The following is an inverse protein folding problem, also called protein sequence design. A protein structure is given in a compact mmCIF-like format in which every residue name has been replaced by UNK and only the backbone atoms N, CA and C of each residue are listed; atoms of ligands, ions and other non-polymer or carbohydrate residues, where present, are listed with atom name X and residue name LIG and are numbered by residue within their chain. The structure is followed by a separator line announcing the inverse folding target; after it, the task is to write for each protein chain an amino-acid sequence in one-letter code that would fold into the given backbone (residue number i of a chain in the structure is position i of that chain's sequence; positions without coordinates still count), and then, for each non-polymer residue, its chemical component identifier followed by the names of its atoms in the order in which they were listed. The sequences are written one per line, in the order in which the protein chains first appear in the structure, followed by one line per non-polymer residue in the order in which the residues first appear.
data_IF_701320184487
#
_entry.id   IF_701320184487
#
_cell.length_a   1.000
_cell.length_b   1.000
_cell.length_c   1.000
_cell.angle_alpha   90.00
_cell.angle_beta   90.00
_cell.angle_gamma   90.00
#
_symmetry.space_group_name_H-M   'P 1'
#
loop_
_entity.id
_entity.type
_entity.pdbx_description
1 polymer ?
#
# COMPACT_ATOMS: atom_id res chain seq x y z
N UNK A 1 25.20 -5.57 -5.13
CA UNK A 1 24.22 -6.85 -4.56
C UNK A 1 24.14 -7.26 -3.57
N UNK A 2 23.62 -6.68 -2.33
CA UNK A 2 23.74 -7.13 -0.68
C UNK A 2 23.08 -8.45 -0.45
N UNK A 3 24.03 -9.04 -0.04
CA UNK A 3 22.86 -10.69 0.36
C UNK A 3 22.12 -10.60 0.92
N UNK A 4 20.80 -11.08 1.11
CA UNK A 4 19.93 -11.12 2.10
C UNK A 4 20.43 -11.83 3.35
N UNK A 5 19.86 -11.13 4.32
CA UNK A 5 19.78 -11.99 5.66
C UNK A 5 19.10 -13.22 5.89
N UNK A 6 19.56 -14.04 7.03
CA UNK A 6 18.88 -15.35 7.07
C UNK A 6 17.28 -15.04 7.22
N UNK A 7 16.95 -13.87 8.05
CA UNK A 7 15.39 -13.54 8.30
C UNK A 7 14.71 -13.06 6.91
N UNK A 8 15.40 -12.28 5.83
CA UNK A 8 15.17 -11.81 5.28
C UNK A 8 15.04 -12.91 3.98
N UNK A 9 15.41 -14.05 3.73
CA UNK A 9 15.79 -15.19 3.30
C UNK A 9 14.67 -16.03 3.52
N UNK A 10 14.15 -15.93 4.88
CA UNK A 10 12.94 -16.69 5.09
C UNK A 10 11.98 -16.37 5.01
N UNK A 11 11.68 -15.26 4.98
CA UNK A 11 10.58 -14.42 4.79
C UNK A 11 10.78 -14.24 3.16
N UNK A 12 11.09 -14.29 2.38
CA UNK A 12 10.80 -14.19 1.22
C UNK A 12 10.72 -15.46 0.34
N UNK A 13 11.18 -16.59 1.30
CA UNK A 13 10.70 -17.84 1.06
C UNK A 13 9.63 -18.43 1.24
N UNK A 14 9.04 -17.60 2.33
CA UNK A 14 7.62 -18.03 2.88
C UNK A 14 6.64 -17.16 2.16
N UNK A 15 6.80 -15.91 2.03
CA UNK A 15 6.02 -15.21 0.70
C UNK A 15 5.72 -15.51 -0.80
N UNK A 16 7.29 -16.53 -1.00
CA UNK A 16 6.72 -17.39 -2.74
C UNK A 16 5.81 -18.55 -2.84
N UNK A 17 5.97 -19.29 -1.21
CA UNK A 17 5.43 -20.34 -1.08
C UNK A 17 3.77 -19.71 -0.61
N UNK A 18 3.36 -18.72 -0.08
CA UNK A 18 1.96 -17.95 0.04
C UNK A 18 1.53 -17.60 -1.73
N UNK A 19 2.36 -16.84 -2.50
CA UNK A 19 1.89 -16.48 -3.59
C UNK A 19 2.17 -17.19 -4.66
N UNK A 20 2.30 -18.75 -4.11
CA UNK A 20 1.68 -19.72 -5.42
C UNK A 20 3.15 -20.77 -5.96
N UNK A 21 4.60 -20.42 -5.51
CA UNK A 21 5.62 -20.71 -5.92
C UNK A 21 6.15 -22.26 -5.02
N UNK A 22 6.81 -22.77 -5.38
CA UNK A 22 6.98 -24.36 -5.32
C UNK A 22 8.55 -23.95 -5.52
N UNK A 23 9.39 -23.30 -4.03
CA UNK A 23 10.39 -23.52 -3.81
C UNK A 23 11.36 -24.65 -3.54
N UNK A 24 11.76 -25.12 -4.67
CA UNK A 24 12.68 -26.20 -4.77
C UNK A 24 14.19 -26.37 -3.90
N UNK A 25 14.28 -26.49 -2.46
CA UNK A 25 15.57 -26.69 -2.48
C UNK A 25 15.48 -25.11 -0.98
N UNK A 26 16.62 -24.57 -0.39
CA UNK A 26 16.80 -23.74 1.13
C UNK A 26 16.54 -22.61 0.16
N UNK A 27 16.71 -22.37 -0.88
CA UNK A 27 16.64 -21.30 -1.79
C UNK A 27 15.88 -20.85 -2.49
N UNK A 28 15.09 -19.94 -2.99
CA UNK A 28 14.41 -19.84 -4.05
C UNK A 28 15.50 -19.35 -5.22
N UNK A 29 14.81 -19.61 -6.40
CA UNK A 29 15.70 -20.05 -7.44
C UNK A 29 15.12 -20.37 -9.01
N UNK A 30 15.08 -20.11 -10.31
CA UNK A 30 14.71 -20.31 -11.78
C UNK A 30 14.10 -21.69 -11.68
N UNK A 31 14.74 -22.57 -11.03
CA UNK A 31 13.75 -24.19 -11.08
C UNK A 31 12.88 -24.26 -10.90
N UNK A 32 11.91 -23.47 -9.75
CA UNK A 32 11.06 -23.13 -8.50
C UNK A 32 9.68 -23.75 -9.86
N UNK A 33 8.79 -23.92 -9.21
CA UNK A 33 7.55 -24.00 -10.68
C UNK A 33 6.10 -23.13 -9.77
N UNK A 34 5.88 -22.42 -10.67
CA UNK A 34 4.66 -21.53 -10.24
C UNK A 34 3.39 -22.46 -10.27
N UNK A 35 2.71 -22.98 -9.05
CA UNK A 35 1.29 -24.10 -9.06
C UNK A 35 0.26 -22.65 -9.31
N UNK A 36 -0.01 -21.44 -8.82
CA UNK A 36 -0.66 -20.82 -9.17
C UNK A 36 -0.76 -19.19 -9.71
N UNK A 37 0.00 -19.29 -11.09
CA UNK A 37 0.20 -18.30 -12.28
C UNK A 37 -0.54 -16.67 -11.73
N UNK A 38 -1.53 -17.01 -11.40
CA UNK A 38 -2.80 -15.75 -11.43
C UNK A 38 -2.54 -15.40 -10.28
N UNK A 39 -2.26 -16.01 -8.93
CA UNK A 39 -1.63 -15.28 -7.57
C UNK A 39 -0.64 -14.74 -7.42
N UNK A 40 0.54 -15.70 -8.15
CA UNK A 40 2.05 -15.05 -8.55
C UNK A 40 2.20 -13.54 -9.44
N UNK A 41 1.37 -13.39 -10.83
CA UNK A 41 1.45 -12.74 -11.59
C UNK A 41 0.64 -11.48 -10.71
N UNK A 42 -0.52 -11.63 -9.65
CA UNK A 42 -1.20 -10.51 -8.68
C UNK A 42 -0.26 -10.62 -7.45
N UNK A 43 0.62 -10.98 -7.30
CA UNK A 43 1.80 -10.40 -5.92
C UNK A 43 2.75 -9.51 -6.56
N UNK A 44 3.15 -10.27 -8.01
CA UNK A 44 4.41 -9.41 -8.32
C UNK A 44 3.86 -8.19 -8.81
N UNK A 45 2.86 -7.62 -9.43
CA UNK A 45 2.25 -6.51 -9.63
C UNK A 45 2.11 -5.81 -8.52
N UNK A 46 1.74 -6.43 -7.06
CA UNK A 46 1.72 -5.62 -5.86
C UNK A 46 3.71 -5.12 -5.22
N UNK A 47 3.81 -6.17 -5.61
CA UNK A 47 5.50 -6.17 -5.04
C UNK A 47 6.69 -4.97 -5.98
N UNK A 48 6.12 -4.65 -7.53
CA UNK A 48 6.39 -3.94 -8.33
C UNK A 48 5.87 -2.65 -8.24
N UNK A 49 4.26 -2.62 -7.90
CA UNK A 49 4.06 -1.02 -7.64
C UNK A 49 4.98 -0.31 -5.76
N UNK A 50 4.79 -1.50 -4.96
CA UNK A 50 5.56 -1.26 -4.08
C UNK A 50 7.08 -0.86 -4.13
N UNK A 51 7.59 -1.18 -5.27
CA UNK A 51 9.16 -0.66 -5.41
C UNK A 51 9.41 0.49 -6.24
N UNK A 52 8.38 0.84 -7.06
CA UNK A 52 8.08 2.01 -7.93
C UNK A 52 7.91 3.45 -6.57
N UNK A 53 7.03 3.23 -5.57
CA UNK A 53 7.19 4.20 -5.05
C UNK A 53 8.00 4.57 -4.13
N UNK A 54 8.19 6.20 -3.90
CA UNK A 54 9.19 6.85 -3.89
C UNK A 54 9.81 6.58 -2.07
N UNK A 55 11.19 6.34 -2.34
CA UNK A 55 12.29 5.57 -0.77
C UNK A 55 11.04 6.12 0.42
N UNK A 56 10.71 6.99 0.64
CA UNK A 56 9.77 7.43 1.98
C UNK A 56 8.59 6.97 2.10
N UNK A 57 7.90 6.51 1.06
CA UNK A 57 6.43 6.46 1.21
C UNK A 57 6.30 4.94 1.42
N UNK A 58 7.17 3.69 1.33
CA UNK A 58 7.52 2.52 1.88
C UNK A 58 7.36 2.32 3.48
N UNK A 59 7.75 3.45 3.73
CA UNK A 59 7.82 3.53 5.07
C UNK A 59 7.19 3.93 5.44
N UNK A 60 6.24 5.32 5.34
CA UNK A 60 5.29 5.65 5.66
C UNK A 60 4.24 4.76 5.68
N UNK A 61 3.54 3.83 4.27
CA UNK A 61 2.62 2.68 4.51
C UNK A 61 3.04 1.67 5.48
N UNK A 62 4.51 1.12 5.58
CA UNK A 62 4.73 0.43 6.70
C UNK A 62 4.23 0.93 8.01
N UNK A 63 3.80 2.19 8.20
CA UNK A 63 3.45 3.15 9.66
C UNK A 63 1.83 3.03 9.71
N UNK A 64 1.21 2.92 8.57
CA UNK A 64 0.25 2.85 8.03
C UNK A 64 -0.39 1.39 8.31
N UNK A 65 0.03 0.30 7.94
CA UNK A 65 0.11 -0.47 8.16
C UNK A 65 -0.06 -1.34 9.70
N UNK A 66 0.83 -0.78 10.63
CA UNK A 66 1.28 -0.85 12.09
C UNK A 66 -0.10 -0.01 12.94
N UNK A 67 -0.48 1.22 12.28
CA UNK A 67 -1.77 1.82 12.51
C UNK A 67 -3.12 1.20 12.36
N UNK A 68 -3.22 0.25 11.43
CA UNK A 68 -4.09 -0.40 11.11
C UNK A 68 -5.19 0.78 10.29
N UNK A 69 -4.58 1.38 9.63
CA UNK A 69 -5.36 2.40 9.00
C UNK A 69 -5.46 2.43 7.37
N UNK A 70 -4.76 1.19 6.97
CA UNK A 70 -4.80 0.82 5.39
C UNK A 70 -6.35 1.24 4.84
N UNK A 71 -7.47 0.25 5.09
CA UNK A 71 -8.56 0.89 5.07
C UNK A 71 -9.37 2.54 4.82
N UNK A 72 -8.58 3.24 5.35
CA UNK A 72 -8.78 4.87 5.51
C UNK A 72 -8.46 5.27 4.58
N UNK A 73 -7.21 4.84 4.29
CA UNK A 73 -6.37 5.38 2.99
C UNK A 73 -6.98 5.08 1.69
N UNK A 74 -7.49 3.75 1.71
CA UNK A 74 -8.35 3.37 0.65
C UNK A 74 -9.87 4.05 0.25
N UNK A 75 -10.45 4.45 1.44
CA UNK A 75 -11.72 5.27 1.21
C UNK A 75 -11.31 6.55 0.92
N UNK A 76 -10.10 6.97 1.27
CA UNK A 76 -10.21 8.68 1.08
C UNK A 76 -9.53 8.64 -0.81
N UNK A 77 -8.95 7.55 -1.30
CA UNK A 77 -8.87 7.45 -2.73
C UNK A 77 -9.60 7.17 -3.16
N UNK A 78 -11.01 6.62 -3.03
CA UNK A 78 -11.94 6.28 -3.85
C UNK A 78 -12.93 7.90 -3.78
N UNK A 79 -12.80 8.42 -3.05
CA UNK A 79 -13.55 10.04 -2.77
C UNK A 79 -12.66 10.77 -3.17
N UNK A 80 -11.35 10.63 -3.60
CA UNK A 80 -10.34 11.63 -4.59
C UNK A 80 -10.48 11.59 -6.17
N UNK A 81 -11.05 9.96 -6.30
CA UNK A 81 -11.61 9.75 -8.11
C UNK A 81 -12.64 10.33 -8.26
N UNK A 82 -13.45 10.41 -7.30
CA UNK A 82 -14.93 11.37 -7.74
C UNK A 82 -14.76 12.85 -7.13
N UNK A 83 -13.28 13.37 -6.87
CA UNK A 83 -13.77 14.82 -6.57
C UNK A 83 -14.46 15.29 -5.58
N UNK A 84 -14.68 14.63 -4.38
CA UNK A 84 -15.64 14.46 -3.35
C UNK A 84 -14.50 14.94 -2.08
N UNK A 85 -15.17 15.80 -1.10
CA UNK A 85 -14.41 15.77 0.18
C UNK A 85 -15.41 14.87 1.01
N UNK A 86 -14.08 14.71 1.66
CA UNK A 86 -14.34 13.43 3.23
C UNK A 86 -14.51 14.14 4.35
N UNK A 87 -16.04 13.56 4.71
CA UNK A 87 -16.22 14.59 6.35
C UNK A 87 -15.99 13.30 7.43
N UNK A 88 -14.68 14.22 8.23
CA UNK A 88 -14.67 13.40 9.31
C UNK A 88 -15.91 12.59 10.17
N UNK A 89 -17.15 13.32 10.05
CA UNK A 89 -18.10 12.40 10.54
C UNK A 89 -18.41 11.10 10.41
N UNK A 90 -17.93 11.19 8.70
CA UNK A 90 -17.47 9.64 8.47
C UNK A 90 -16.57 8.71 9.70
N UNK A 91 -17.87 7.77 9.96
CA UNK A 91 -16.82 7.10 10.84
C UNK A 91 -15.34 5.79 10.85
N UNK A 92 -15.70 5.37 9.24
CA UNK A 92 -14.22 5.12 8.78
C UNK A 92 -13.27 6.20 8.74
N UNK A 93 -13.08 7.65 9.04
CA UNK A 93 -12.31 9.11 8.71
C UNK A 93 -12.17 8.81 10.01
N UNK A 94 -12.41 8.16 11.19
CA UNK A 94 -12.23 8.86 12.82
C UNK A 94 -10.47 8.64 12.93
N UNK A 95 -9.65 7.56 12.66
CA UNK A 95 -8.59 7.63 12.91
C UNK A 95 -7.60 8.84 12.20
N UNK A 96 -8.28 9.65 11.40
CA UNK A 96 -7.56 10.57 10.96
C UNK A 96 -7.70 11.92 11.37
N UNK A 97 -9.03 12.16 12.60
CA UNK A 97 -9.04 13.29 13.49
C UNK A 97 -7.87 13.30 14.63
N UNK A 98 -7.42 12.23 14.39
CA UNK A 98 -5.72 12.26 15.39
C UNK A 98 -4.73 12.94 14.41
N UNK A 99 -3.79 14.08 14.97
CA UNK A 99 -3.22 14.71 14.35
C UNK A 99 -1.98 13.75 13.64
N UNK A 100 -1.49 13.35 14.67
CA UNK A 100 -0.32 12.48 13.95
C UNK A 100 -0.66 11.77 13.10
N UNK A 101 -1.59 11.00 13.20
CA UNK A 101 -2.23 10.26 12.38
C UNK A 101 -1.83 10.72 10.63
N UNK A 102 -3.21 12.10 11.03
CA UNK A 102 -3.64 12.82 9.97
C UNK A 102 -1.64 13.35 9.40
N UNK A 103 -0.81 13.66 9.68
CA UNK A 103 -0.06 14.00 9.87
C UNK A 103 1.21 13.18 8.68
N UNK A 104 1.04 11.31 9.07
CA UNK A 104 1.54 10.43 8.51
C UNK A 104 0.96 10.32 7.34
N UNK A 105 -0.25 10.08 6.77
CA UNK A 105 -1.25 9.89 6.19
C UNK A 105 -0.70 11.43 5.09
N UNK A 106 -0.78 12.39 5.40
CA UNK A 106 -0.66 13.55 4.19
C UNK A 106 0.59 13.33 3.59
N UNK A 107 1.96 12.88 4.53
CA UNK A 107 3.29 12.94 3.86
C UNK A 107 2.72 12.06 2.94
N UNK A 108 2.22 10.46 3.19
CA UNK A 108 2.08 9.33 2.13
C UNK A 108 1.99 9.97 1.41
N UNK A 109 0.50 10.59 1.15
CA UNK A 109 -0.26 11.50 -0.37
C UNK A 109 0.63 12.25 -0.84
N UNK A 110 1.77 13.47 -0.59
CA UNK A 110 2.27 14.06 -0.94
C UNK A 110 3.24 13.41 -1.96
N UNK A 111 4.30 11.96 -1.06
CA UNK A 111 4.89 11.31 -1.65
C UNK A 111 4.32 10.60 -2.99
N UNK A 112 3.16 10.83 -2.97
CA UNK A 112 2.53 10.48 -4.28
C UNK A 112 1.69 11.42 -5.30
N UNK A 113 2.15 12.87 -5.09
CA UNK A 113 2.13 14.32 -5.58
C UNK A 113 0.43 14.41 -5.57
N UNK A 114 -0.10 13.78 -4.62
CA UNK A 114 -1.28 14.10 -3.69
C UNK A 114 -1.35 14.92 -2.68
N UNK A 115 -1.71 16.01 -2.73
CA UNK A 115 -1.72 16.96 -1.38
C UNK A 115 -3.32 16.98 -0.87
N UNK A 116 -3.20 16.10 0.50
CA UNK A 116 -4.26 16.27 1.59
C UNK A 116 -4.50 17.62 1.92
N UNK A 117 -5.18 18.34 2.01
CA UNK A 117 -5.95 19.60 3.07
C UNK A 117 -6.74 19.25 3.91
N UNK A 118 -6.40 19.58 5.51
CA UNK A 118 -6.91 19.14 6.27
C UNK A 118 -7.96 20.39 6.33
N UNK A 119 -9.40 20.54 6.48
CA UNK A 119 -10.53 21.46 6.60
C UNK A 119 -11.23 21.11 8.49
N UNK A 120 -11.67 22.09 8.52
CA UNK A 120 -12.74 21.68 10.03
C UNK A 120 -13.09 20.66 10.78
N UNK A 121 -14.15 20.07 9.19
CA UNK A 121 -14.76 18.73 9.47
C UNK A 121 -14.05 17.86 8.47
N UNK A 122 -13.35 18.30 7.66
CA UNK A 122 -13.39 17.50 6.50
C UNK A 122 -11.84 17.36 5.86
N UNK A 123 -11.33 16.72 4.78
CA UNK A 123 -10.25 16.51 4.21
C UNK A 123 -10.42 16.67 2.78
N UNK A 124 -9.74 17.47 2.10
CA UNK A 124 -10.03 17.23 0.52
C UNK A 124 -8.52 16.57 -0.17
N UNK A 125 -8.70 16.09 -1.16
CA UNK A 125 -7.30 16.06 -1.45
C UNK A 125 -7.44 16.59 -3.30
N UNK A 126 -6.14 17.07 -3.86
CA UNK A 126 -5.90 17.70 -4.86
C UNK A 126 -4.78 16.93 -5.21
N UNK A 127 -4.71 16.39 -6.77
CA UNK A 127 -3.74 15.80 -7.39
C UNK A 127 -3.29 17.12 -8.05
N UNK A 128 -1.52 16.93 -8.32
CA UNK A 128 -1.15 17.89 -8.61
C UNK A 128 -0.85 17.40 -10.14
N UNK A 129 -1.41 18.41 -10.86
CA UNK A 129 -1.80 18.46 -12.48
C UNK A 129 -0.98 17.77 -13.62
N UNK A 130 0.62 17.79 -13.10
CA UNK A 130 1.45 16.93 -13.89
C UNK A 130 1.78 15.73 -14.02
N UNK A 131 1.10 14.79 -12.09
CA UNK A 131 1.17 13.67 -12.35
C UNK A 131 0.54 12.27 -11.73
N UNK A 132 -0.23 11.27 -12.89
CA UNK A 132 -1.27 10.95 -12.72
C UNK A 132 -0.19 9.39 -12.26
N UNK A 133 1.17 9.27 -12.57
CA UNK A 133 1.49 7.70 -12.69
C UNK A 133 1.85 7.42 -10.71
N UNK A 134 1.97 8.44 -10.21
CA UNK A 134 2.61 8.23 -8.05
C UNK A 134 0.98 7.80 -7.48
N UNK A 135 0.05 8.79 -8.04
CA UNK A 135 -1.26 8.28 -7.78
C UNK A 135 -1.82 7.15 -8.07
N UNK A 136 -1.70 7.01 -9.15
CA UNK A 136 -2.29 4.97 -9.83
C UNK A 136 -1.21 4.13 -8.94
N UNK A 137 -0.26 4.35 -8.68
CA UNK A 137 0.89 3.38 -8.11
C UNK A 137 0.64 3.43 -6.56
N UNK A 138 -0.06 4.08 -6.14
CA UNK A 138 -0.27 4.63 -4.85
C UNK A 138 -1.75 4.06 -4.19
N UNK A 139 -2.23 3.76 -5.43
CA UNK A 139 -3.97 3.31 -5.34
C UNK A 139 -3.87 1.48 -5.61
N UNK A 140 -2.74 1.07 -6.90
CA UNK A 140 -2.36 -0.21 -6.85
C UNK A 140 -1.83 -0.82 -5.65
N UNK A 141 -1.17 -0.36 -4.67
CA UNK A 141 -0.50 -0.58 -3.46
C UNK A 141 -1.79 -0.79 -2.50
N UNK A 142 -2.35 0.24 -2.18
CA UNK A 142 -3.03 0.49 -0.89
C UNK A 142 -4.87 -0.62 -1.12
N UNK A 143 -4.93 -0.58 -2.75
CA UNK A 143 -5.92 -1.88 -3.36
C UNK A 143 -5.51 -3.15 -2.78
N UNK A 144 -3.90 -3.56 -3.31
CA UNK A 144 -3.50 -4.61 -2.41
C UNK A 144 -3.27 -4.77 -1.28
N UNK A 145 -2.90 -4.42 -0.65
CA UNK A 145 -2.70 -4.18 1.01
C UNK A 145 -3.95 -4.56 1.43
N UNK A 146 -5.25 -3.61 1.02
CA UNK A 146 -6.73 -3.64 2.02
C UNK A 146 -6.94 -4.77 1.24
N UNK A 147 -7.05 -5.37 -0.14
CA UNK A 147 -7.34 -6.86 0.02
C UNK A 147 -6.79 -8.06 0.62
N UNK A 148 -5.68 -8.05 1.13
CA UNK A 148 -4.48 -8.77 2.53
C UNK A 148 -5.14 -8.62 3.89
N UNK A 149 -5.46 -7.41 4.14
CA UNK A 149 -6.04 -7.19 5.50
C UNK A 149 -7.83 -7.45 5.59
N UNK A 150 -8.48 -7.69 4.81
CA UNK A 150 -9.43 -8.45 4.89
C UNK A 150 -9.36 -9.51 5.30
N UNK A 151 -9.79 -9.96 6.67
CA UNK A 151 -9.76 -11.18 7.30
C UNK A 151 -10.61 -12.13 6.74
N UNK A 152 -10.81 -12.79 6.06
CA UNK A 152 -11.91 -13.96 5.30
C UNK A 152 -13.09 -13.87 7.18
N UNK A 153 -14.53 -12.85 6.15
CA UNK A 153 -15.21 -13.42 7.44
C UNK A 153 -16.02 -14.51 6.93
#
# INVERSE_FOLDING_TARGET
MEELTDSQQQDLTAFLKLVGCRVQGERPGPQDEVSNQKLFATAYFLVSALAEMPDNATVLLGTCCKLHIIHVLCHLLHALCDDRVCDFEDPTLAPLRDTERFEIVQRLFASADIVLERMRLSVKANILKNSCIFPLILHITLSGLCTLSREHE
#
